data_IF_251565861910
#
_entry.id   IF_251565861910
#
_cell.length_a   1.000
_cell.length_b   1.000
_cell.length_c   1.000
_cell.angle_alpha   90.00
_cell.angle_beta   90.00
_cell.angle_gamma   90.00
#
_symmetry.space_group_name_H-M   'P 1'
#
loop_
_entity.id
_entity.type
_entity.pdbx_description
1 polymer ?
#
# COMPACT_ATOMS: atom_id res chain seq x y z
N UNK A 1 7.91 -29.36 -56.24
CA UNK A 1 6.96 -30.08 -54.97
C UNK A 1 7.99 -29.44 -53.05
N UNK A 2 9.47 -28.65 -53.97
CA UNK A 2 9.93 -28.42 -52.61
C UNK A 2 9.67 -27.09 -51.83
N UNK A 3 8.89 -26.30 -52.49
CA UNK A 3 8.46 -24.88 -52.48
C UNK A 3 6.63 -25.15 -51.60
N UNK A 4 6.38 -25.88 -52.09
CA UNK A 4 4.26 -26.01 -51.94
C UNK A 4 3.95 -26.46 -50.67
N UNK A 5 5.73 -27.13 -49.74
CA UNK A 5 5.87 -27.21 -48.47
C UNK A 5 5.81 -26.35 -47.59
N UNK A 6 7.18 -25.07 -48.15
CA UNK A 6 7.27 -23.99 -47.43
C UNK A 6 5.96 -23.28 -47.32
N UNK A 7 5.16 -22.98 -48.64
CA UNK A 7 3.91 -22.04 -48.59
C UNK A 7 2.93 -22.78 -48.05
N UNK A 8 2.74 -24.03 -47.77
CA UNK A 8 2.11 -24.38 -46.46
C UNK A 8 2.38 -24.49 -44.92
N UNK A 9 3.81 -24.18 -44.85
CA UNK A 9 3.93 -23.92 -43.28
C UNK A 9 3.74 -22.64 -42.93
N UNK A 10 4.12 -21.64 -44.22
CA UNK A 10 3.74 -20.04 -43.96
C UNK A 10 2.42 -20.27 -43.32
N UNK A 11 1.17 -20.62 -44.63
CA UNK A 11 0.15 -20.19 -44.21
C UNK A 11 -0.59 -21.03 -42.61
N UNK A 12 0.13 -21.34 -42.33
CA UNK A 12 -0.49 -22.30 -40.50
C UNK A 12 -0.14 -21.14 -39.58
N UNK A 13 0.69 -20.10 -40.08
CA UNK A 13 1.10 -18.77 -38.69
C UNK A 13 0.21 -18.08 -38.71
N UNK A 14 -1.27 -17.97 -39.17
CA UNK A 14 -2.46 -17.11 -39.07
C UNK A 14 -3.17 -17.45 -37.66
N UNK A 15 -3.52 -18.57 -36.93
CA UNK A 15 -4.33 -18.41 -35.83
C UNK A 15 -3.19 -18.30 -34.56
N UNK A 16 -2.51 -17.14 -34.78
CA UNK A 16 -2.44 -16.16 -33.73
C UNK A 16 -4.01 -15.72 -33.01
N UNK A 17 -4.14 -16.10 -31.99
CA UNK A 17 -5.58 -15.89 -31.35
C UNK A 17 -4.93 -14.45 -30.14
N UNK A 18 -5.29 -13.70 -30.68
CA UNK A 18 -4.52 -12.38 -30.11
C UNK A 18 -5.84 -11.50 -29.46
N UNK A 19 -6.80 -12.06 -28.80
CA UNK A 19 -7.64 -11.04 -27.90
C UNK A 19 -7.59 -11.77 -26.80
N UNK A 20 -6.88 -10.77 -26.18
CA UNK A 20 -7.15 -11.11 -24.54
C UNK A 20 -8.53 -10.82 -24.02
N UNK A 21 -8.57 -11.46 -23.22
CA UNK A 21 -9.95 -11.83 -22.88
C UNK A 21 -10.39 -10.90 -22.48
N UNK A 22 -11.85 -10.11 -23.01
CA UNK A 22 -12.04 -9.03 -22.43
C UNK A 22 -12.06 -8.57 -20.86
N UNK A 23 -11.30 -8.02 -20.25
CA UNK A 23 -11.21 -7.34 -19.40
C UNK A 23 -12.75 -7.28 -18.53
N UNK A 24 -13.14 -8.02 -17.76
CA UNK A 24 -14.67 -7.51 -16.86
C UNK A 24 -14.25 -7.08 -16.14
N UNK A 25 -14.69 -5.91 -15.60
CA UNK A 25 -14.21 -5.26 -14.78
C UNK A 25 -16.07 -4.97 -14.03
N UNK A 26 -15.74 -5.32 -12.78
CA UNK A 26 -17.55 -4.76 -11.88
C UNK A 26 -17.03 -3.76 -11.07
N UNK A 27 -17.45 -2.47 -10.83
CA UNK A 27 -17.52 -1.29 -10.34
C UNK A 27 -18.78 -2.03 -8.96
N UNK A 28 -17.83 -1.35 -7.86
CA UNK A 28 -19.22 -1.15 -6.89
C UNK A 28 -19.70 0.09 -6.98
N UNK A 29 -21.11 0.44 -5.92
CA UNK A 29 -21.19 1.59 -5.77
C UNK A 29 -19.97 2.37 -4.81
N UNK A 30 -20.69 3.75 -4.73
CA UNK A 30 -19.79 4.99 -4.29
C UNK A 30 -19.52 4.86 -2.87
N UNK A 31 -18.88 4.77 -2.23
CA UNK A 31 -18.38 4.45 -0.76
C UNK A 31 -17.67 5.62 -0.35
N UNK A 32 -17.98 6.68 1.15
CA UNK A 32 -17.74 7.54 1.52
C UNK A 32 -16.47 7.39 2.65
N UNK A 33 -15.47 8.07 2.42
CA UNK A 33 -14.82 8.30 3.32
C UNK A 33 -14.58 9.16 4.47
N UNK A 34 -14.08 9.75 5.82
CA UNK A 34 -13.88 10.28 6.83
C UNK A 34 -13.95 11.74 6.09
N UNK A 35 -14.29 12.71 6.12
CA UNK A 35 -14.29 13.80 5.37
C UNK A 35 -12.52 14.22 6.03
N UNK A 36 -11.58 14.31 4.73
CA UNK A 36 -10.33 14.81 5.42
C UNK A 36 -9.57 13.81 5.12
N UNK A 37 -10.07 12.81 5.62
CA UNK A 37 -9.29 11.17 5.25
C UNK A 37 -8.23 11.39 4.57
N UNK A 38 -6.83 11.09 4.86
CA UNK A 38 -5.98 10.60 3.65
C UNK A 38 -6.28 8.95 2.87
N UNK A 39 -6.76 9.11 2.12
CA UNK A 39 -7.08 7.30 1.57
C UNK A 39 -5.60 6.65 1.48
N UNK A 40 -5.58 5.64 1.86
CA UNK A 40 -4.21 5.20 1.73
C UNK A 40 -3.83 3.95 1.10
N UNK A 41 -4.97 2.99 1.03
CA UNK A 41 -4.74 1.90 -0.04
C UNK A 41 -5.69 1.23 0.31
N UNK A 42 -6.11 0.31 -1.32
CA UNK A 42 -7.24 -0.52 -0.86
C UNK A 42 -5.95 -2.28 -1.21
N UNK A 43 -6.74 -2.71 -0.10
CA UNK A 43 -6.00 -3.94 -0.05
C UNK A 43 -6.61 -5.41 -0.15
N UNK A 44 -6.64 -6.12 -0.68
CA UNK A 44 -7.01 -8.01 -0.36
C UNK A 44 -7.98 -8.12 -1.51
N UNK A 45 -8.54 -9.12 -1.78
CA UNK A 45 -8.83 -9.87 -2.98
C UNK A 45 -10.68 -10.80 -2.71
N UNK A 46 -10.70 -11.18 -3.64
CA UNK A 46 -12.29 -12.06 -3.39
C UNK A 46 -11.93 -13.19 -2.55
N UNK A 47 -10.88 -13.76 -2.41
CA UNK A 47 -11.03 -14.72 -1.57
C UNK A 47 -10.45 -14.56 -0.46
N UNK A 48 -9.56 -13.81 0.14
CA UNK A 48 -9.18 -13.20 1.40
C UNK A 48 -10.12 -12.37 2.39
N UNK A 49 -10.64 -11.20 1.71
CA UNK A 49 -11.27 -10.23 1.74
C UNK A 49 -10.77 -9.00 1.20
N UNK A 50 -11.89 -7.90 1.32
CA UNK A 50 -11.33 -6.68 0.78
C UNK A 50 -11.83 -5.44 2.02
N UNK A 51 -10.73 -4.72 1.97
CA UNK A 51 -10.52 -3.39 2.59
C UNK A 51 -10.30 -2.48 2.15
N UNK A 52 -10.71 -0.98 2.34
CA UNK A 52 -9.72 0.28 1.70
C UNK A 52 -9.19 0.58 3.36
N UNK A 53 -8.19 1.18 3.43
CA UNK A 53 -7.45 1.94 4.38
C UNK A 53 -7.58 3.68 4.31
N UNK A 54 -7.82 4.31 5.72
CA UNK A 54 -8.21 5.88 5.36
C UNK A 54 -7.38 6.34 7.22
N UNK A 55 -6.63 7.23 6.70
CA UNK A 55 -6.47 7.86 7.72
C UNK A 55 -6.96 9.36 8.15
N UNK A 56 -7.22 9.73 9.04
CA UNK A 56 -7.32 11.00 9.36
C UNK A 56 -7.02 11.09 10.78
N UNK A 57 -5.82 12.28 10.91
CA UNK A 57 -5.28 12.83 12.04
C UNK A 57 -4.55 11.59 12.82
N UNK A 58 -5.23 10.85 14.57
CA UNK A 58 -5.38 10.15 14.77
C UNK A 58 -6.29 9.06 14.86
N UNK A 59 -6.60 8.98 13.78
CA UNK A 59 -7.67 7.54 13.63
C UNK A 59 -7.38 6.92 12.44
N UNK A 60 -7.11 5.42 12.07
CA UNK A 60 -7.46 4.73 11.35
C UNK A 60 -8.58 3.89 10.90
N UNK A 61 -9.10 4.81 9.93
CA UNK A 61 -10.65 4.02 9.02
C UNK A 61 -10.09 2.40 8.19
N UNK A 62 -10.43 1.62 8.98
CA UNK A 62 -10.33 0.48 7.93
C UNK A 62 -12.13 -0.13 7.24
N UNK A 63 -12.15 0.20 6.30
CA UNK A 63 -13.62 -0.06 5.60
C UNK A 63 -13.28 -1.23 4.95
N UNK A 64 -14.21 -1.95 5.31
CA UNK A 64 -14.55 -3.59 4.63
C UNK A 64 -15.90 -3.72 3.48
N UNK A 65 -15.27 -4.05 1.83
CA UNK A 65 -16.38 -4.35 0.99
C UNK A 65 -16.58 -5.83 1.22
N UNK A 66 -17.82 -6.08 0.40
CA UNK A 66 -18.24 -7.42 0.10
C UNK A 66 -17.37 -7.74 -1.42
N UNK A 67 -16.65 -8.99 -1.02
CA UNK A 67 -15.30 -8.76 -2.43
C UNK A 67 -16.37 -9.64 -3.64
N UNK A 68 -17.61 -10.08 -3.29
CA UNK A 68 -18.35 -10.24 -5.03
C UNK A 68 -19.27 -8.92 -4.91
N UNK A 69 -19.90 -8.15 -4.17
CA UNK A 69 -20.56 -7.19 -4.43
C UNK A 69 -19.93 -5.83 -4.63
N UNK A 70 -19.08 -5.87 -4.04
CA UNK A 70 -17.88 -4.36 -3.63
C UNK A 70 -18.72 -3.53 -2.93
N UNK A 71 -20.02 -3.81 -2.31
CA UNK A 71 -20.75 -2.91 -1.25
C UNK A 71 -20.03 -2.58 0.02
N UNK A 72 -19.72 -1.56 0.96
CA UNK A 72 -19.11 -1.13 1.94
C UNK A 72 -20.19 -1.66 2.73
N UNK A 73 -19.77 -3.11 3.60
CA UNK A 73 -20.40 -3.72 4.53
C UNK A 73 -20.43 -3.61 5.72
N UNK A 74 -19.04 -2.62 6.44
CA UNK A 74 -18.50 -2.68 7.27
C UNK A 74 -17.35 -1.12 7.50
N UNK A 75 -17.11 -0.49 8.55
CA UNK A 75 -16.15 0.24 8.77
C UNK A 75 -15.61 0.52 10.30
N UNK A 76 -14.26 -0.35 10.69
CA UNK A 76 -13.65 -0.21 12.02
C UNK A 76 -12.78 0.92 11.92
N UNK A 77 -13.17 1.72 13.19
CA UNK A 77 -12.45 3.10 13.33
C UNK A 77 -11.60 2.46 14.90
N UNK A 78 -10.32 3.15 14.47
CA UNK A 78 -8.88 2.68 15.49
C UNK A 78 -8.22 3.96 15.36
N UNK A 79 -8.51 3.58 17.26
CA UNK A 79 -7.42 4.96 17.63
C UNK A 79 -6.03 4.72 17.75
N UNK A 80 -4.99 5.84 17.48
CA UNK A 80 -4.05 5.78 17.10
C UNK A 80 -3.47 6.65 18.10
N UNK A 81 -2.98 6.28 19.58
CA UNK A 81 -2.89 7.62 20.58
C UNK A 81 -1.41 8.30 20.05
N UNK A 82 -0.87 6.74 20.13
CA UNK A 82 0.72 7.35 19.91
C UNK A 82 1.23 7.67 18.99
N UNK A 83 0.78 8.37 18.02
CA UNK A 83 0.82 9.33 16.69
C UNK A 83 1.65 10.35 17.00
N UNK A 84 2.75 10.49 16.33
CA UNK A 84 3.56 11.63 16.57
C UNK A 84 3.43 12.56 15.95
N UNK A 85 3.85 14.21 15.59
CA UNK A 85 3.70 14.99 14.73
C UNK A 85 4.18 14.58 13.27
N UNK A 86 5.34 13.51 13.62
CA UNK A 86 6.52 13.22 12.73
C UNK A 86 6.23 11.97 12.17
N UNK A 87 5.15 11.20 12.89
CA UNK A 87 4.18 9.71 12.09
C UNK A 87 4.45 9.77 10.52
N UNK A 88 4.64 8.96 9.36
CA UNK A 88 4.48 8.89 8.16
C UNK A 88 3.90 7.67 8.12
N UNK A 89 2.64 7.52 7.28
CA UNK A 89 2.08 6.16 6.75
C UNK A 89 2.89 5.82 4.79
N UNK A 90 3.40 4.65 5.48
CA UNK A 90 4.65 4.80 4.30
C UNK A 90 4.19 3.60 3.51
N UNK A 91 3.50 2.75 3.28
CA UNK A 91 3.12 1.36 1.85
C UNK A 91 1.89 0.77 3.16
N UNK A 92 0.70 0.29 2.31
CA UNK A 92 0.20 -1.01 2.92
C UNK A 92 0.94 -1.75 1.86
N UNK A 93 1.30 -3.04 2.40
CA UNK A 93 2.16 -4.37 2.31
C UNK A 93 1.41 -5.74 1.86
N UNK A 94 1.54 -6.28 0.87
CA UNK A 94 0.59 -7.51 0.50
C UNK A 94 1.94 -8.98 0.55
N UNK A 95 1.59 -9.92 0.84
CA UNK A 95 2.60 -10.94 1.26
C UNK A 95 1.69 -12.19 1.14
N UNK A 96 1.45 -12.54 -0.13
CA UNK A 96 0.15 -13.72 -0.43
C UNK A 96 -1.23 -13.52 0.53
N UNK A 97 -0.92 -13.79 1.90
CA UNK A 97 -2.49 -13.88 2.25
C UNK A 97 -2.63 -12.74 3.26
N UNK A 98 -1.72 -12.11 3.52
CA UNK A 98 -0.88 -11.46 5.20
C UNK A 98 -1.07 -9.80 4.25
N UNK A 99 -1.23 -9.20 5.36
CA UNK A 99 -1.17 -7.43 4.63
C UNK A 99 -1.12 -7.19 5.94
N UNK A 100 0.09 -5.84 5.87
CA UNK A 100 0.85 -5.35 6.45
C UNK A 100 0.30 -3.42 6.26
N UNK A 101 -0.03 -2.93 7.58
CA UNK A 101 0.52 -1.44 7.27
C UNK A 101 1.73 -1.14 8.11
N UNK A 102 2.56 -0.68 6.83
CA UNK A 102 3.87 -0.45 7.36
C UNK A 102 4.12 1.32 7.28
N UNK A 103 4.40 1.88 8.55
CA UNK A 103 4.89 3.06 9.05
C UNK A 103 6.23 3.29 9.58
N UNK A 104 6.01 4.71 9.44
CA UNK A 104 7.49 5.05 10.06
C UNK A 104 7.47 6.55 11.14
N UNK A 105 8.03 6.36 12.07
CA UNK A 105 7.95 7.97 13.10
C UNK A 105 9.89 8.28 13.25
N UNK A 106 9.54 9.43 13.42
CA UNK A 106 11.28 10.10 13.91
C UNK A 106 10.85 10.36 15.40
N UNK A 107 11.42 9.68 16.27
CA UNK A 107 11.96 9.79 18.20
C UNK A 107 12.52 11.00 17.75
N UNK A 108 12.33 11.77 18.49
CA UNK A 108 13.09 13.29 18.71
C UNK A 108 13.99 13.10 19.81
N UNK A 109 13.36 12.64 20.85
CA UNK A 109 13.73 12.49 22.01
C UNK A 109 15.43 11.76 21.91
N UNK A 110 15.04 10.45 21.51
CA UNK A 110 16.18 9.60 20.98
C UNK A 110 17.01 9.86 20.07
N UNK A 111 16.69 10.79 19.44
CA UNK A 111 17.67 11.27 18.10
C UNK A 111 17.36 9.43 16.68
N UNK A 112 16.16 8.95 17.00
CA UNK A 112 16.05 7.67 15.94
C UNK A 112 15.19 8.10 15.10
N UNK A 113 15.26 7.29 13.77
CA UNK A 113 13.88 6.94 12.79
C UNK A 113 13.69 5.31 12.96
N UNK A 114 12.36 4.95 13.01
CA UNK A 114 12.09 4.12 13.06
C UNK A 114 11.20 3.67 12.42
N UNK A 115 10.76 2.08 11.85
CA UNK A 115 9.89 1.87 11.02
C UNK A 115 9.53 0.64 11.66
N UNK A 116 8.17 0.96 11.45
CA UNK A 116 6.53 -0.30 12.39
C UNK A 116 6.06 -1.11 11.43
N UNK A 117 5.52 -2.24 11.61
CA UNK A 117 4.62 -3.05 10.81
C UNK A 117 3.15 -3.04 11.63
N UNK A 118 1.99 -2.94 11.60
CA UNK A 118 1.11 -3.48 11.98
C UNK A 118 0.17 -4.29 11.29
N UNK A 119 -0.22 -5.22 11.50
CA UNK A 119 -0.59 -6.68 10.81
C UNK A 119 -2.19 -6.32 10.63
N UNK A 120 -2.82 -6.30 9.27
CA UNK A 120 -4.23 -6.27 9.06
C UNK A 120 -4.76 -7.50 8.91
N UNK A 121 -6.00 -7.50 9.40
CA UNK A 121 -6.66 -8.50 8.95
C UNK A 121 -8.03 -8.42 7.95
N UNK A 122 -7.65 -8.66 6.83
CA UNK A 122 -8.80 -7.74 6.00
C UNK A 122 -10.42 -8.65 5.90
N UNK A 123 -10.32 -9.65 6.30
CA UNK A 123 -11.78 -10.48 6.53
C UNK A 123 -12.18 -10.09 7.48
N UNK A 124 -12.35 -9.08 9.04
CA UNK A 124 -12.25 -8.59 10.58
C UNK A 124 -12.36 -6.92 9.69
N UNK A 125 -11.45 -6.85 9.39
CA UNK A 125 -11.17 -5.31 8.91
C UNK A 125 -10.51 -4.78 10.32
N UNK A 126 -9.61 -5.42 10.49
CA UNK A 126 -8.70 -5.03 12.17
C UNK A 126 -7.64 -5.34 11.98
N UNK A 127 -6.87 -4.23 13.08
CA UNK A 127 -5.24 -4.62 13.05
C UNK A 127 -5.31 -5.36 14.40
N UNK A 128 -4.51 -6.64 13.80
CA UNK A 128 -4.17 -7.60 14.81
C UNK A 128 -2.98 -8.03 15.45
N UNK A 129 -2.02 -7.21 15.22
CA UNK A 129 -0.67 -7.11 15.59
C UNK A 129 0.05 -5.74 15.11
N UNK A 130 -0.43 -4.67 16.49
CA UNK A 130 0.62 -3.46 16.30
C UNK A 130 1.69 -2.97 16.79
N UNK A 131 2.07 -1.70 15.87
CA UNK A 131 3.46 -1.13 16.53
C UNK A 131 5.09 -2.12 16.98
N UNK A 132 5.06 -3.61 15.55
CA UNK A 132 6.03 -4.10 15.57
C UNK A 132 7.18 -3.29 14.69
N UNK A 133 8.15 -3.69 15.70
CA UNK A 133 9.58 -2.75 14.65
C UNK A 133 10.04 -3.44 13.54
N UNK A 134 10.54 -3.22 12.63
CA UNK A 134 11.33 -3.55 11.58
C UNK A 134 12.39 -3.15 11.82
N UNK A 135 13.21 -1.55 11.62
CA UNK A 135 14.10 -1.09 11.97
C UNK A 135 14.46 0.05 12.44
N UNK A 136 15.37 0.43 13.45
CA UNK A 136 16.02 1.70 13.76
C UNK A 136 17.17 2.10 13.29
N UNK A 137 17.43 3.41 12.73
CA UNK A 137 18.54 4.00 12.93
C UNK A 137 18.85 5.68 12.67
N UNK A 138 19.78 6.09 12.76
CA UNK A 138 19.95 7.56 12.59
C UNK A 138 19.14 7.70 11.44
N UNK A 139 19.42 9.59 11.81
CA UNK A 139 18.15 10.39 10.55
C UNK A 139 18.48 10.01 9.49
N UNK A 140 16.94 9.91 8.53
CA UNK A 140 17.19 9.42 7.26
C UNK A 140 16.80 10.58 6.33
N UNK A 141 17.79 10.60 5.46
CA UNK A 141 17.59 11.78 4.47
C UNK A 141 16.15 11.35 3.57
N UNK A 142 15.20 12.34 3.50
CA UNK A 142 14.04 12.40 2.43
C UNK A 142 13.53 13.45 1.93
N UNK A 143 12.23 13.67 1.06
CA UNK A 143 11.85 15.04 0.71
C UNK A 143 11.16 15.58 1.65
N UNK A 144 11.54 17.15 1.39
CA UNK A 144 10.59 18.15 2.78
C UNK A 144 9.62 18.38 1.64
N UNK A 145 7.85 18.00 2.26
CA UNK A 145 6.57 17.88 1.94
C UNK A 145 6.74 19.70 2.24
N UNK A 146 7.26 20.81 1.82
CA UNK A 146 6.41 22.08 1.89
C UNK A 146 5.44 22.54 2.06
N UNK A 147 3.96 22.86 2.17
CA UNK A 147 2.88 22.82 1.95
C UNK A 147 2.79 24.06 0.70
N UNK A 148 2.68 23.22 -0.58
CA UNK A 148 0.96 23.81 -1.29
C UNK A 148 1.31 23.43 -3.04
N UNK A 149 0.58 22.80 -3.54
CA UNK A 149 0.01 23.37 -4.63
C UNK A 149 -0.73 22.33 -5.71
N UNK A 150 -0.53 21.05 -5.65
CA UNK A 150 -1.57 19.87 -6.26
C UNK A 150 -1.88 18.79 -4.67
N UNK A 151 -2.85 19.45 -3.82
CA UNK A 151 -3.74 18.47 -2.79
C UNK A 151 -2.76 17.64 -1.65
N UNK A 152 -3.26 18.35 -0.56
CA UNK A 152 -3.69 18.03 0.54
C UNK A 152 -2.10 17.12 1.17
N UNK A 153 -1.14 18.22 1.89
CA UNK A 153 -0.85 17.73 2.89
C UNK A 153 -0.73 18.00 4.33
N UNK A 154 -1.36 17.97 5.40
CA UNK A 154 -1.96 18.05 7.01
C UNK A 154 -0.86 17.94 7.41
N UNK A 155 0.09 18.80 7.49
CA UNK A 155 0.60 18.79 9.00
C UNK A 155 2.32 19.19 8.54
N UNK A 156 2.28 20.45 8.59
CA UNK A 156 3.97 21.25 8.70
C UNK A 156 4.83 20.85 8.03
N UNK A 157 6.53 21.57 8.07
CA UNK A 157 7.31 20.65 7.27
C UNK A 157 7.69 19.23 7.79
N UNK A 158 7.26 18.64 6.94
CA UNK A 158 7.37 16.93 7.08
C UNK A 158 8.48 16.24 6.23
N UNK A 159 9.41 15.54 6.46
CA UNK A 159 10.08 14.71 5.90
C UNK A 159 9.66 13.55 5.76
N UNK A 160 9.62 13.31 4.19
CA UNK A 160 8.79 11.65 4.06
C UNK A 160 9.53 11.43 2.68
N UNK A 161 9.44 10.25 1.97
CA UNK A 161 10.03 9.73 0.92
C UNK A 161 11.40 8.86 1.17
N UNK A 162 11.58 8.61 2.59
CA UNK A 162 12.85 7.96 3.43
C UNK A 162 13.15 6.96 2.94
N UNK A 163 11.99 6.22 2.32
CA UNK A 163 12.34 4.40 2.17
C UNK A 163 11.51 4.17 1.38
N UNK A 164 12.81 3.46 0.13
CA UNK A 164 12.36 2.55 -1.09
C UNK A 164 11.65 1.45 -0.69
N UNK A 165 10.64 1.08 -0.84
CA UNK A 165 10.31 -0.65 -0.55
C UNK A 165 9.82 -1.11 -2.13
N UNK A 166 10.92 -2.36 -1.84
CA UNK A 166 11.07 -3.26 -3.02
C UNK A 166 10.67 -4.41 -3.07
N UNK A 167 9.35 -5.32 -3.48
CA UNK A 167 9.69 -6.58 -3.40
C UNK A 167 10.21 -7.42 -4.36
N UNK A 168 10.52 -8.72 -4.04
CA UNK A 168 10.91 -9.93 -5.08
C UNK A 168 9.87 -9.99 -5.58
N UNK A 169 10.02 -10.99 -7.27
CA UNK A 169 9.28 -11.68 -8.22
C UNK A 169 7.94 -12.29 -7.28
N UNK A 170 8.14 -12.87 -6.62
CA UNK A 170 6.95 -13.91 -5.99
C UNK A 170 6.26 -12.99 -4.69
N UNK A 171 6.77 -11.57 -4.41
CA UNK A 171 5.94 -10.95 -3.49
C UNK A 171 6.28 -11.63 -1.96
N UNK A 172 7.34 -12.57 -1.68
CA UNK A 172 7.43 -13.04 -0.46
C UNK A 172 9.11 -12.35 0.59
N UNK A 173 9.37 -11.74 -0.22
CA UNK A 173 10.47 -10.78 0.82
C UNK A 173 10.39 -9.47 0.20
N UNK A 174 10.36 -8.08 1.07
CA UNK A 174 10.41 -6.89 0.77
C UNK A 174 12.16 -6.49 1.21
N UNK A 175 12.58 -5.81 0.66
CA UNK A 175 14.13 -5.30 0.83
C UNK A 175 13.38 -3.64 1.43
N UNK A 176 13.96 -2.84 1.90
CA UNK A 176 13.79 -1.67 2.65
C UNK A 176 14.89 -0.96 2.40
N UNK A 177 15.09 -0.28 1.87
CA UNK A 177 16.47 0.49 1.35
C UNK A 177 16.33 1.88 2.01
N UNK A 178 17.16 2.49 2.79
CA UNK A 178 17.30 4.20 2.84
C UNK A 178 18.49 4.59 2.90
N UNK A 179 18.63 5.89 3.01
CA UNK A 179 19.78 6.61 2.97
C UNK A 179 19.71 7.42 4.07
N UNK A 180 21.00 7.59 4.64
CA UNK A 180 21.67 7.62 6.39
C UNK A 180 21.59 9.57 5.72
N UNK A 181 21.52 10.38 6.78
CA UNK A 181 22.33 11.92 6.31
C UNK A 181 23.20 11.30 7.09
N UNK A 182 24.68 12.24 6.37
CA UNK A 182 25.95 11.98 6.83
C UNK A 182 26.07 12.50 8.16
N UNK A 183 26.78 11.98 9.11
CA UNK A 183 27.01 12.64 10.19
C UNK A 183 28.26 13.77 10.00
N UNK A 184 28.00 14.84 10.54
CA UNK A 184 28.48 15.99 10.69
C UNK A 184 30.49 15.40 11.32
#
# INVERSE_FOLDING_TARGET
MRYLLLFSICLSSVFSYGQSKKIAFKLGNEYELPKGAQDLAFAGNQKDGLVNLALKKDELTIVKFNPSTLDQTNASVIELPELTKNFNSEIVAEFGDKYFWIHSDWDKENQKELLYYDKVDVTTGKITSANNKMLESSKISGSRIGGSSMGFSFGGNKVVDKYDFNFDADHKKLMVSYRLIPDD
#
